data_IF_047126582601
#
_entry.id   IF_047126582601
#
_cell.length_a   1.000
_cell.length_b   1.000
_cell.length_c   1.000
_cell.angle_alpha   90.00
_cell.angle_beta   90.00
_cell.angle_gamma   90.00
#
_symmetry.space_group_name_H-M   'P 1'
#
loop_
_entity.id
_entity.type
_entity.pdbx_description
1 polymer ?
#
# COMPACT_ATOMS: atom_id res chain seq x y z
N UNK A 1 18.13 -25.39 -6.38
CA UNK A 1 18.01 -23.85 -6.72
C UNK A 1 17.23 -23.20 -5.82
N UNK A 2 16.90 -22.80 -4.74
CA UNK A 2 15.91 -21.94 -3.81
C UNK A 2 15.36 -20.88 -5.13
N UNK A 3 14.64 -20.65 -5.43
CA UNK A 3 13.95 -19.40 -6.02
C UNK A 3 13.60 -18.88 -4.70
N UNK A 4 14.36 -17.53 -4.07
CA UNK A 4 14.24 -16.70 -3.34
C UNK A 4 12.23 -15.70 -3.58
N UNK A 5 11.28 -16.54 -3.16
CA UNK A 5 9.60 -15.66 -3.40
C UNK A 5 10.26 -14.59 -2.19
N UNK A 6 10.53 -13.24 -2.96
CA UNK A 6 10.41 -11.53 -1.95
C UNK A 6 9.48 -11.67 -2.16
N UNK A 7 8.55 -11.37 -1.15
CA UNK A 7 7.14 -11.42 -0.58
C UNK A 7 7.27 -9.80 -0.26
N UNK A 8 7.03 -9.03 -1.17
CA UNK A 8 7.42 -7.18 -0.48
C UNK A 8 5.83 -7.21 0.17
N UNK A 9 5.65 -7.22 1.50
CA UNK A 9 4.60 -6.66 1.76
C UNK A 9 4.98 -5.08 2.83
N UNK A 10 4.69 -4.62 1.68
CA UNK A 10 4.77 -2.50 1.86
C UNK A 10 3.28 -2.88 2.29
N UNK A 11 2.60 -2.28 3.60
CA UNK A 11 1.55 -1.45 4.08
C UNK A 11 0.88 -0.51 2.78
N UNK A 12 -0.25 -1.79 2.18
CA UNK A 12 -1.00 -0.92 1.41
C UNK A 12 -0.29 -1.22 0.16
N UNK A 13 -0.45 -1.94 -0.61
CA UNK A 13 -0.80 -2.25 -2.13
C UNK A 13 -0.91 -3.94 -2.38
N UNK A 14 -1.44 -4.94 -2.38
CA UNK A 14 -0.76 -5.91 -2.88
C UNK A 14 -0.39 -5.65 -4.51
N UNK A 15 0.23 -5.20 -4.77
CA UNK A 15 1.02 -4.77 -5.36
C UNK A 15 2.74 -5.73 -5.14
N UNK A 16 2.18 -7.23 -5.04
CA UNK A 16 2.58 -8.12 -4.99
C UNK A 16 3.93 -8.12 -6.52
N UNK A 17 4.75 -7.29 -6.42
CA UNK A 17 5.81 -7.67 -7.43
C UNK A 17 6.13 -9.01 -7.67
N UNK A 18 4.63 -9.51 -8.55
CA UNK A 18 4.90 -10.63 -9.17
C UNK A 18 6.27 -10.71 -9.94
N UNK A 19 7.46 -11.02 -9.93
CA UNK A 19 8.62 -11.13 -10.67
C UNK A 19 8.00 -12.54 -11.45
N UNK A 20 6.97 -12.23 -12.28
CA UNK A 20 6.75 -13.05 -13.18
C UNK A 20 7.21 -13.51 -14.26
N UNK A 21 8.33 -14.53 -14.38
CA UNK A 21 8.39 -15.49 -15.52
C UNK A 21 7.10 -15.28 -16.12
N UNK A 22 6.69 -14.36 -17.21
CA UNK A 22 5.53 -14.61 -18.17
C UNK A 22 4.54 -16.27 -18.28
N UNK A 23 3.79 -16.38 -17.27
CA UNK A 23 3.25 -17.22 -17.16
C UNK A 23 2.07 -17.75 -18.07
N UNK A 24 1.35 -18.48 -18.47
CA UNK A 24 0.78 -19.02 -19.81
C UNK A 24 -0.41 -18.99 -18.81
N UNK A 25 -0.83 -19.09 -17.82
CA UNK A 25 -1.73 -19.55 -16.98
C UNK A 25 -2.06 -18.04 -15.75
N UNK A 26 -3.86 -18.20 -16.00
CA UNK A 26 -4.40 -17.40 -14.56
C UNK A 26 -4.13 -17.46 -13.82
N UNK A 27 -3.82 -17.13 -12.69
CA UNK A 27 -3.27 -17.21 -11.37
C UNK A 27 -4.55 -16.15 -10.46
N UNK A 28 -4.67 -16.94 -9.48
CA UNK A 28 -5.76 -16.36 -8.31
C UNK A 28 -4.93 -15.78 -7.39
N UNK A 29 -5.04 -15.21 -6.39
CA UNK A 29 -4.40 -14.81 -4.84
C UNK A 29 -5.59 -14.19 -4.13
N UNK A 30 -5.35 -14.76 -2.86
CA UNK A 30 -6.35 -14.58 -1.71
C UNK A 30 -5.29 -13.72 -0.46
N UNK A 31 -5.39 -12.88 0.12
CA UNK A 31 -4.88 -12.53 1.76
C UNK A 31 -5.97 -11.91 2.29
N UNK A 32 -6.25 -12.23 3.80
CA UNK A 32 -6.51 -11.58 5.00
C UNK A 32 -5.32 -11.10 6.11
N UNK A 33 -4.82 -9.51 5.98
CA UNK A 33 -3.83 -9.08 6.79
C UNK A 33 -5.13 -8.90 8.10
N UNK A 34 -4.17 -8.96 9.57
CA UNK A 34 -4.64 -8.79 10.84
C UNK A 34 -3.26 -7.95 10.95
N UNK A 35 -3.69 -6.58 11.52
CA UNK A 35 -2.92 -5.68 11.98
C UNK A 35 -3.12 -4.55 13.06
N UNK A 36 -2.08 -4.26 13.57
CA UNK A 36 -2.23 -3.85 15.26
C UNK A 36 -2.36 -2.25 14.90
N UNK A 37 -2.24 -1.64 13.68
CA UNK A 37 -1.95 -0.17 13.18
C UNK A 37 -1.64 -0.22 12.11
N UNK A 38 -3.41 0.43 11.14
CA UNK A 38 -3.11 0.74 10.06
C UNK A 38 -2.28 1.87 9.73
N UNK A 39 -0.59 2.03 9.23
CA UNK A 39 -0.04 3.01 8.97
C UNK A 39 0.46 2.84 7.19
N UNK A 40 0.33 4.08 6.37
CA UNK A 40 0.38 4.29 5.10
C UNK A 40 1.36 5.06 5.04
N UNK A 41 1.86 5.32 3.90
CA UNK A 41 2.73 6.29 3.86
C UNK A 41 3.47 6.92 4.58
N UNK A 42 3.56 6.84 5.85
CA UNK A 42 3.82 7.38 7.54
C UNK A 42 2.38 8.44 8.04
N UNK A 43 1.34 8.16 6.90
CA UNK A 43 0.72 8.51 7.57
C UNK A 43 -0.74 7.47 8.86
N UNK A 44 -0.82 7.67 9.70
CA UNK A 44 -1.95 6.52 10.82
C UNK A 44 -3.16 6.89 10.59
N UNK A 45 -3.80 6.33 9.44
CA UNK A 45 -4.96 5.59 9.33
C UNK A 45 -6.20 4.71 10.29
N UNK A 46 -5.37 4.63 11.30
CA UNK A 46 -6.60 3.82 12.38
C UNK A 46 -6.01 2.81 12.93
N UNK A 47 -6.50 2.73 13.94
CA UNK A 47 -6.22 1.12 14.96
C UNK A 47 -5.99 -0.25 14.33
N UNK A 48 -5.81 -1.04 15.20
CA UNK A 48 -5.83 -2.58 14.53
C UNK A 48 -7.23 -3.13 13.54
N UNK A 49 -6.81 -3.41 12.44
CA UNK A 49 -7.60 -3.64 11.23
C UNK A 49 -7.79 -5.11 10.70
N UNK A 50 -8.69 -5.47 10.17
CA UNK A 50 -8.31 -6.86 9.34
C UNK A 50 -8.61 -6.10 7.87
N UNK A 51 -7.69 -6.43 7.11
CA UNK A 51 -7.04 -6.28 5.73
C UNK A 51 -7.24 -7.26 4.71
N UNK A 52 -8.41 -7.51 3.95
CA UNK A 52 -8.63 -8.72 2.71
C UNK A 52 -8.41 -7.94 1.69
N UNK A 53 -7.74 -9.15 0.89
CA UNK A 53 -7.11 -8.95 -0.18
C UNK A 53 -7.29 -10.04 -1.44
N UNK A 54 -8.03 -9.15 -2.64
CA UNK A 54 -8.23 -10.98 -3.61
C UNK A 54 -7.41 -10.26 -5.17
N UNK A 55 -6.93 -10.92 -5.92
CA UNK A 55 -6.26 -11.06 -7.06
C UNK A 55 -6.24 -11.83 -8.11
N UNK A 56 -5.86 -11.25 -9.47
CA UNK A 56 -6.20 -12.01 -10.22
C UNK A 56 -5.16 -11.86 -11.28
N UNK A 57 -4.26 -12.30 -11.97
CA UNK A 57 -3.02 -11.89 -12.77
C UNK A 57 -3.47 -12.72 -13.93
N UNK A 58 -2.31 -11.85 -15.30
CA UNK A 58 -2.04 -12.93 -16.32
C UNK A 58 -1.24 -12.40 -17.27
N UNK A 59 0.13 -12.93 -17.64
CA UNK A 59 0.95 -12.22 -18.20
C UNK A 59 1.24 -11.01 -18.27
N UNK A 60 1.65 -10.45 -16.75
CA UNK A 60 1.48 -9.39 -15.82
C UNK A 60 0.74 -8.05 -15.69
N UNK A 61 -0.35 -8.82 -16.59
CA UNK A 61 -1.62 -7.85 -16.32
C UNK A 61 -2.45 -7.85 -14.67
N UNK A 62 -2.65 -7.45 -13.98
CA UNK A 62 -3.46 -7.58 -12.62
C UNK A 62 -4.48 -6.84 -12.50
N UNK A 63 -5.57 -7.30 -11.47
CA UNK A 63 -6.60 -6.94 -11.24
C UNK A 63 -6.90 -7.31 -9.74
N UNK A 64 -6.63 -6.44 -9.14
CA UNK A 64 -6.69 -6.21 -7.47
C UNK A 64 -8.01 -5.78 -6.58
N UNK A 65 -8.85 -6.87 -5.61
CA UNK A 65 -9.18 -5.18 -5.01
C UNK A 65 -9.11 -5.71 -3.42
N UNK A 66 -9.06 -4.57 -2.46
CA UNK A 66 -8.65 -4.91 -1.29
C UNK A 66 -9.34 -3.88 -0.63
N UNK A 67 -9.00 -4.37 0.88
CA UNK A 67 -9.96 -3.42 1.63
C UNK A 67 -9.59 -3.29 3.12
N UNK A 68 -10.10 -2.32 4.08
CA UNK A 68 -9.25 -2.28 5.48
C UNK A 68 -11.09 -1.78 6.70
N UNK A 69 -10.76 -2.66 7.60
CA UNK A 69 -11.78 -2.15 8.11
C UNK A 69 -11.15 -2.10 9.52
N UNK A 70 -11.21 -1.01 10.40
CA UNK A 70 -11.10 -0.83 11.92
C UNK A 70 -11.84 -2.19 12.76
N UNK A 71 -11.20 -1.95 14.05
CA UNK A 71 -11.64 -2.89 14.93
C UNK A 71 -11.95 -2.23 16.05
N UNK A 72 -11.00 -1.29 16.23
CA UNK A 72 -10.89 -0.59 17.73
C UNK A 72 -12.01 1.03 17.71
N UNK A 73 -12.46 1.31 16.52
CA UNK A 73 -13.12 2.46 16.60
C UNK A 73 -13.92 2.72 15.66
N UNK A 74 -15.01 3.42 15.07
CA UNK A 74 -16.35 3.58 14.40
C UNK A 74 -15.47 4.89 13.22
N UNK A 75 -15.02 5.31 13.74
CA UNK A 75 -13.91 6.53 13.78
C UNK A 75 -12.70 6.18 12.43
N UNK A 76 -12.20 5.14 12.60
CA UNK A 76 -11.07 4.54 11.89
C UNK A 76 -11.11 4.14 10.71
N UNK A 77 -10.06 4.39 9.84
CA UNK A 77 -10.62 4.45 8.30
C UNK A 77 -11.34 3.41 7.66
N UNK A 78 -12.10 3.10 7.23
CA UNK A 78 -12.08 1.98 6.13
C UNK A 78 -12.22 2.34 4.38
N UNK A 79 -11.98 1.03 4.22
CA UNK A 79 -11.18 1.64 2.60
C UNK A 79 -12.00 0.26 1.97
N UNK A 80 -12.08 0.57 0.63
CA UNK A 80 -12.08 -0.70 -0.38
C UNK A 80 -11.35 -0.28 -1.78
N UNK A 81 -10.84 -0.76 -2.55
CA UNK A 81 -9.60 -0.18 -3.25
C UNK A 81 -9.81 -1.43 -4.39
N UNK A 82 -9.26 -0.97 -5.80
CA UNK A 82 -9.95 -1.57 -6.76
C UNK A 82 -8.16 -0.97 -7.75
N UNK A 83 -7.08 -1.98 -7.99
CA UNK A 83 -6.03 -1.90 -8.49
C UNK A 83 -6.44 -2.66 -9.75
N UNK A 84 -5.57 -1.76 -11.10
CA UNK A 84 -5.30 -2.62 -12.38
C UNK A 84 -3.59 -2.36 -12.58
N UNK A 85 -3.00 -3.26 -12.60
CA UNK A 85 -1.65 -3.05 -12.71
C UNK A 85 -1.36 -3.80 -13.41
N UNK A 86 0.38 -3.20 -14.34
CA UNK A 86 0.72 -4.53 -15.65
C UNK A 86 2.40 -4.32 -14.80
N UNK A 87 3.17 -5.30 -15.16
CA UNK A 87 4.31 -5.72 -14.40
C UNK A 87 5.30 -6.20 -15.46
N UNK A 88 6.61 -6.28 -15.97
CA UNK A 88 7.31 -7.10 -16.42
C UNK A 88 8.91 -6.46 -16.35
N UNK A 89 9.09 -7.63 -16.04
CA UNK A 89 11.21 -7.31 -16.21
C UNK A 89 11.95 -6.33 -15.25
N UNK A 90 11.11 -6.34 -13.99
CA UNK A 90 11.11 -4.92 -12.82
C UNK A 90 10.41 -3.83 -12.90
N UNK A 91 10.07 -3.34 -14.33
CA UNK A 91 9.36 -2.39 -14.60
C UNK A 91 7.37 -2.67 -14.16
N UNK A 92 7.10 -1.61 -13.55
CA UNK A 92 5.67 -1.72 -13.15
C UNK A 92 4.56 -0.20 -13.62
N UNK A 93 3.65 -0.65 -13.77
CA UNK A 93 2.61 1.01 -13.74
C UNK A 93 1.04 0.33 -13.41
N UNK A 94 0.31 1.25 -12.86
CA UNK A 94 -1.19 0.70 -12.37
C UNK A 94 -1.73 2.12 -12.49
N UNK A 95 -2.98 1.85 -12.07
CA UNK A 95 -4.29 2.67 -11.33
C UNK A 95 -4.90 2.36 -10.24
N UNK A 96 -4.98 2.63 -9.33
CA UNK A 96 -5.89 2.44 -8.07
C UNK A 96 -6.74 3.76 -7.92
N UNK A 97 -8.18 2.87 -7.83
CA UNK A 97 -8.69 3.54 -6.79
C UNK A 97 -9.16 3.48 -5.67
N UNK A 98 -8.92 4.33 -5.09
CA UNK A 98 -9.18 4.22 -3.50
C UNK A 98 -10.36 4.91 -3.48
N UNK A 99 -11.41 4.24 -2.37
CA UNK A 99 -12.29 4.46 -1.88
C UNK A 99 -12.60 4.44 -0.01
N UNK A 100 -11.96 6.01 0.61
CA UNK A 100 -12.47 6.45 1.64
C UNK A 100 -13.67 6.55 2.15
N UNK A 101 -14.07 5.64 2.95
CA UNK A 101 -15.43 5.71 4.17
C UNK A 101 -14.98 5.73 5.77
N UNK A 102 -14.67 6.55 6.15
CA UNK A 102 -14.22 7.20 7.58
C UNK A 102 -15.84 7.00 8.21
N UNK A 103 -15.85 6.24 8.69
CA UNK A 103 -18.05 6.12 9.27
C UNK A 103 -18.71 4.80 8.50
N UNK A 104 -19.57 4.05 8.85
CA UNK A 104 -20.71 4.27 8.63
C UNK A 104 -22.47 4.84 8.24
N UNK A 105 -22.08 5.96 8.24
CA UNK A 105 -22.63 7.43 8.05
C UNK A 105 -23.72 6.78 6.80
N UNK A 106 -24.99 7.47 6.73
CA UNK A 106 -25.34 7.36 5.66
C UNK A 106 -25.45 8.19 4.13
N UNK A 107 -23.99 8.79 4.24
CA UNK A 107 -23.96 9.58 3.19
C UNK A 107 -22.71 8.50 2.47
N UNK A 108 -22.59 7.05 2.46
CA UNK A 108 -21.34 6.30 1.99
C UNK A 108 -21.82 6.10 1.03
N UNK A 109 -21.83 6.53 0.20
CA UNK A 109 -21.96 6.30 -1.48
C UNK A 109 -21.29 5.96 -2.47
N UNK A 110 -20.58 4.83 -2.75
CA UNK A 110 -19.57 3.94 -3.38
C UNK A 110 -20.15 4.39 -4.92
N UNK A 111 -20.56 4.32 -5.41
CA UNK A 111 -21.27 5.09 -6.74
C UNK A 111 -21.32 6.59 -7.17
N UNK A 112 -20.72 6.94 -5.99
CA UNK A 112 -20.55 8.49 -6.42
C UNK A 112 -19.53 9.24 -7.33
N UNK A 113 -19.21 9.84 -8.10
CA UNK A 113 -17.97 10.07 -8.73
C UNK A 113 -17.66 11.17 -9.53
N UNK A 114 -18.20 12.18 -8.61
CA UNK A 114 -18.95 13.59 -9.10
C UNK A 114 -17.87 14.23 -8.39
N UNK A 115 -16.48 14.52 -9.20
CA UNK A 115 -15.26 15.13 -9.11
C UNK A 115 -15.08 16.33 -7.62
N UNK A 116 -16.19 16.50 -7.19
CA UNK A 116 -16.22 17.73 -5.76
C UNK A 116 -16.78 16.87 -4.73
N UNK A 117 -17.63 15.98 -5.12
CA UNK A 117 -18.14 15.43 -3.80
C UNK A 117 -18.35 14.24 -3.74
N UNK A 118 -17.18 13.31 -4.59
CA UNK A 118 -16.74 11.47 -4.08
C UNK A 118 -15.98 12.00 -3.15
N UNK A 119 -16.10 10.37 -2.60
CA UNK A 119 -14.51 9.71 -1.59
C UNK A 119 -13.48 8.88 -2.08
N UNK A 120 -13.97 8.74 -3.94
CA UNK A 120 -13.07 8.05 -4.75
C UNK A 120 -11.61 8.90 -4.59
N UNK A 121 -10.31 8.33 -4.83
CA UNK A 121 -9.38 9.44 -5.01
C UNK A 121 -8.79 8.46 -6.33
N UNK A 122 -8.31 8.76 -7.39
CA UNK A 122 -7.52 8.14 -8.36
C UNK A 122 -5.81 8.17 -8.44
N UNK A 123 -5.27 7.43 -8.04
CA UNK A 123 -3.74 7.50 -8.19
C UNK A 123 -3.25 6.42 -9.44
N UNK A 124 -2.67 7.27 -9.97
CA UNK A 124 -1.61 6.58 -10.84
C UNK A 124 -0.07 6.22 -10.71
N UNK A 125 0.42 4.93 -10.55
CA UNK A 125 1.81 4.97 -10.43
C UNK A 125 2.54 4.36 -11.27
N UNK A 126 4.41 4.80 -11.45
CA UNK A 126 5.07 4.08 -11.92
C UNK A 126 6.55 3.81 -11.23
N UNK A 127 7.26 2.65 -11.72
CA UNK A 127 8.10 2.47 -10.95
C UNK A 127 9.02 1.24 -11.34
N UNK A 128 10.23 0.56 -10.74
CA UNK A 128 11.28 -0.17 -11.10
C UNK A 128 11.46 -0.67 -9.82
N UNK A 129 11.43 -1.88 -9.88
CA UNK A 129 12.40 -2.98 -9.03
C UNK A 129 14.02 -3.32 -9.76
N UNK A 130 15.09 -2.91 -9.26
CA UNK A 130 16.50 -3.31 -9.65
C UNK A 130 16.85 -4.73 -8.90
N UNK A 131 16.06 -5.16 -7.69
CA UNK A 131 16.31 -6.40 -6.93
C UNK A 131 17.44 -5.97 -5.65
N UNK A 132 17.86 -5.34 -5.55
CA UNK A 132 18.62 -4.57 -5.09
C UNK A 132 18.13 -3.15 -4.08
N UNK A 133 17.20 -2.40 -4.77
CA UNK A 133 16.49 -1.45 -4.37
C UNK A 133 15.21 -1.53 -5.20
N UNK A 134 13.80 -0.52 -4.85
CA UNK A 134 12.97 -0.64 -5.80
C UNK A 134 12.73 0.83 -5.53
N UNK A 135 11.96 1.88 -6.54
CA UNK A 135 11.21 3.35 -7.07
C UNK A 135 10.20 2.89 -7.24
N UNK A 136 9.69 4.01 -6.47
CA UNK A 136 8.05 4.03 -7.24
C UNK A 136 7.31 5.62 -7.10
N UNK A 137 7.25 6.09 -8.23
CA UNK A 137 6.68 7.23 -8.08
C UNK A 137 4.84 7.39 -8.54
N UNK A 138 4.15 7.73 -7.43
CA UNK A 138 2.66 8.06 -6.88
C UNK A 138 2.05 9.04 -8.03
N UNK A 139 0.93 9.39 -8.04
CA UNK A 139 0.24 10.96 -8.31
C UNK A 139 -1.30 10.54 -8.10
N UNK A 140 -2.19 11.28 -7.36
CA UNK A 140 -3.62 11.37 -7.20
C UNK A 140 -3.96 12.49 -8.74
N UNK A 141 -4.63 11.55 -9.95
CA UNK A 141 -4.90 12.30 -11.09
C UNK A 141 -6.57 12.84 -10.98
N UNK A 142 -7.47 12.24 -10.21
CA UNK A 142 -8.90 12.47 -10.33
C UNK A 142 -9.06 11.76 -8.91
N UNK A 143 -10.79 12.43 -8.56
CA UNK A 143 -10.99 12.46 -7.44
C UNK A 143 -10.86 13.08 -6.46
N UNK A 144 -11.07 12.72 -5.18
CA UNK A 144 -10.49 13.62 -3.87
C UNK A 144 -9.49 13.53 -3.39
N UNK A 145 -8.87 14.68 -3.96
CA UNK A 145 -7.22 14.77 -3.77
C UNK A 145 -7.11 15.96 -3.28
N UNK A 146 -6.25 16.18 -2.22
CA UNK A 146 -5.78 17.84 -1.58
C UNK A 146 -5.73 18.38 -2.99
N UNK A 147 -5.62 19.64 -2.33
CA UNK A 147 -5.31 20.64 -2.52
C UNK A 147 -3.83 21.71 -2.08
N UNK A 148 -3.20 22.17 -3.04
CA UNK A 148 -2.11 23.03 -3.01
C UNK A 148 -2.35 24.41 -2.00
N UNK A 149 -0.81 25.41 -1.75
CA UNK A 149 -1.56 26.65 -1.35
C UNK A 149 -2.06 27.65 -1.89
N UNK A 150 -2.88 27.62 -3.04
CA UNK A 150 -3.25 28.23 -4.34
C UNK A 150 -4.50 27.43 -3.73
N UNK A 151 -5.28 26.68 -3.10
CA UNK A 151 -6.37 25.91 -3.12
C UNK A 151 -6.65 24.79 -4.09
N UNK A 152 -5.71 24.99 -5.45
CA UNK A 152 -6.02 24.18 -6.87
C UNK A 152 -5.87 22.62 -5.90
N UNK A 153 -6.51 22.08 -6.99
CA UNK A 153 -6.11 20.25 -6.63
C UNK A 153 -4.75 20.16 -6.68
N UNK A 154 -3.69 19.32 -6.05
CA UNK A 154 -2.38 19.33 -5.74
C UNK A 154 -2.03 18.67 -6.98
N UNK A 155 -2.62 17.34 -7.36
CA UNK A 155 -2.08 16.15 -8.00
C UNK A 155 -1.20 15.78 -7.33
N UNK A 156 -1.26 15.31 -5.36
CA UNK A 156 -1.01 15.18 -4.60
C UNK A 156 0.31 13.66 -4.84
N UNK A 157 1.65 13.64 -4.60
CA UNK A 157 2.32 12.98 -5.36
C UNK A 157 3.18 12.35 -4.41
N UNK A 158 3.67 11.05 -4.48
CA UNK A 158 4.61 10.36 -3.35
C UNK A 158 5.56 9.24 -4.30
N UNK A 159 7.17 9.68 -3.64
CA UNK A 159 8.09 9.19 -4.27
C UNK A 159 8.92 7.94 -3.05
N UNK A 160 9.23 6.90 -3.24
CA UNK A 160 9.62 5.71 -2.78
C UNK A 160 10.94 5.22 -3.07
N UNK A 161 11.68 5.13 -2.18
CA UNK A 161 12.71 4.48 -2.44
C UNK A 161 12.97 2.88 -1.05
N UNK A 162 12.99 1.90 -1.72
CA UNK A 162 12.84 0.79 -0.99
C UNK A 162 13.97 -0.29 -1.29
N UNK A 163 14.68 -0.47 0.19
CA UNK A 163 15.86 -1.58 0.12
C UNK A 163 15.39 -2.86 0.70
N UNK A 164 15.19 -3.74 0.18
CA UNK A 164 15.18 -5.52 0.88
C UNK A 164 16.57 -5.83 1.29
N UNK A 165 16.57 -6.56 2.29
CA UNK A 165 17.84 -7.17 2.79
C UNK A 165 17.31 -8.43 3.17
N UNK A 166 18.14 -9.43 3.92
CA UNK A 166 17.82 -10.66 4.59
C UNK A 166 18.75 -10.07 6.22
N UNK A 167 18.82 -10.52 7.26
CA UNK A 167 19.11 -10.31 8.74
C UNK A 167 18.55 -10.83 9.64
N UNK A 168 19.35 -12.00 10.62
CA UNK A 168 18.97 -12.85 11.20
C UNK A 168 17.92 -13.76 11.12
N UNK A 169 17.66 -14.46 9.41
CA UNK A 169 16.82 -15.23 9.76
C UNK A 169 15.31 -14.72 9.75
N UNK A 170 15.04 -13.39 9.11
CA UNK A 170 13.97 -12.58 9.15
C UNK A 170 14.15 -11.64 7.68
N UNK A 171 13.14 -11.70 6.42
CA UNK A 171 13.50 -10.41 5.92
C UNK A 171 13.24 -8.95 6.03
N UNK A 172 13.61 -8.43 5.38
CA UNK A 172 13.70 -6.80 6.12
C UNK A 172 13.35 -5.86 4.75
N UNK A 173 12.56 -4.95 5.35
CA UNK A 173 12.90 -3.79 4.39
C UNK A 173 12.85 -2.27 4.62
N UNK A 174 14.05 -1.66 4.10
CA UNK A 174 14.10 -0.48 4.75
C UNK A 174 12.91 0.66 3.58
N UNK A 175 12.15 1.73 3.94
CA UNK A 175 11.77 2.58 3.22
C UNK A 175 12.44 4.11 3.35
N UNK A 176 12.28 4.69 2.36
CA UNK A 176 12.09 6.26 2.87
C UNK A 176 11.33 6.91 1.49
N UNK A 177 10.18 7.71 2.16
CA UNK A 177 9.55 8.14 1.32
C UNK A 177 8.84 9.47 1.12
N UNK A 178 8.41 10.55 0.46
CA UNK A 178 8.60 11.71 0.11
C UNK A 178 7.90 12.32 -0.71
N UNK A 179 6.96 13.37 -0.52
CA UNK A 179 6.22 14.11 -1.76
C UNK A 179 6.86 15.50 -1.70
N UNK A 180 7.24 15.43 -3.06
CA UNK A 180 7.66 16.58 -4.12
C UNK A 180 7.35 18.38 -3.73
N UNK A 181 5.93 18.56 -3.54
CA UNK A 181 5.53 19.74 -3.04
C UNK A 181 4.53 19.96 -2.31
N UNK A 182 3.75 21.45 -2.27
CA UNK A 182 3.02 21.34 -0.85
C UNK A 182 1.53 20.47 -1.43
N UNK A 183 0.67 19.53 -0.41
CA UNK A 183 -0.85 19.30 -0.61
C UNK A 183 -1.13 18.91 1.00
N UNK A 184 -2.92 19.34 0.82
CA UNK A 184 -3.16 18.97 2.23
C UNK A 184 -3.45 17.25 1.95
N UNK A 185 -3.67 16.63 1.06
CA UNK A 185 -3.39 15.27 1.05
C UNK A 185 -2.52 14.22 2.12
N UNK A 186 -1.19 15.07 2.06
CA UNK A 186 -0.12 14.40 3.22
C UNK A 186 0.03 15.43 4.29
N UNK A 187 -0.84 16.53 4.42
CA UNK A 187 -0.22 17.73 5.25
C UNK A 187 0.95 18.41 4.92
N UNK A 188 1.46 18.51 3.54
CA UNK A 188 3.04 18.92 3.28
C UNK A 188 2.60 20.57 2.80
N UNK A 189 3.43 21.50 3.15
CA UNK A 189 3.33 22.56 2.62
C UNK A 189 4.45 23.04 1.65
N UNK A 190 4.90 22.04 1.03
CA UNK A 190 6.04 21.90 -0.18
C UNK A 190 7.22 20.61 0.23
N UNK A 191 8.38 20.65 -0.49
CA UNK A 191 9.05 19.28 -0.39
C UNK A 191 9.13 19.09 1.20
N UNK A 192 8.85 17.15 1.33
CA UNK A 192 8.84 16.77 3.04
C UNK A 192 9.18 14.87 2.79
N UNK A 193 10.06 14.78 3.47
CA UNK A 193 10.13 13.45 4.08
C UNK A 193 9.15 12.97 4.90
N UNK A 194 8.02 12.25 4.85
CA UNK A 194 6.75 11.95 5.08
C UNK A 194 6.58 10.08 5.65
N UNK A 195 8.36 9.83 4.97
CA UNK A 195 8.05 8.18 5.89
C UNK A 195 9.65 7.87 5.91
N UNK A 196 10.05 7.34 6.89
CA UNK A 196 10.95 6.51 7.32
C UNK A 196 10.74 5.25 7.73
N UNK A 197 11.05 4.00 7.01
CA UNK A 197 10.94 2.64 7.76
C UNK A 197 11.53 1.64 7.61
N UNK A 198 11.52 0.72 8.51
CA UNK A 198 11.89 -0.36 8.55
C UNK A 198 11.00 -1.56 8.91
N UNK A 199 10.77 -2.70 8.02
CA UNK A 199 9.89 -3.30 8.54
C UNK A 199 10.48 -4.70 8.65
N UNK A 200 10.53 -5.79 9.57
CA UNK A 200 10.79 -7.34 9.76
C UNK A 200 9.90 -8.37 9.20
N UNK A 201 9.93 -9.02 8.65
CA UNK A 201 9.41 -10.31 8.34
C UNK A 201 9.47 -11.22 8.33
N UNK A 202 8.78 -12.71 9.03
CA UNK A 202 9.48 -13.99 9.40
C UNK A 202 8.27 -14.70 8.66
N UNK A 203 8.35 -15.98 8.14
CA UNK A 203 7.38 -16.99 7.58
C UNK A 203 7.20 -18.32 8.70
N UNK A 204 6.03 -18.27 9.14
CA UNK A 204 6.20 -19.38 10.00
C UNK A 204 5.29 -20.32 9.34
N UNK A 205 5.53 -21.68 9.36
CA UNK A 205 5.01 -22.76 8.60
C UNK A 205 3.73 -23.74 9.73
N UNK A 206 2.64 -23.80 9.21
CA UNK A 206 1.80 -24.16 10.05
C UNK A 206 1.72 -25.81 9.34
N UNK A 207 2.75 -26.61 10.20
CA UNK A 207 2.04 -28.21 9.15
C UNK A 207 2.54 -27.95 7.91
N UNK A 208 2.27 -28.93 6.65
CA UNK A 208 2.76 -28.72 5.42
C UNK A 208 2.57 -28.15 4.27
N UNK A 209 1.07 -27.00 4.75
CA UNK A 209 0.37 -26.43 3.91
C UNK A 209 0.20 -24.60 3.93
N UNK A 210 0.51 -24.61 5.43
CA UNK A 210 -0.07 -23.25 5.59
C UNK A 210 1.48 -22.10 5.64
N UNK A 211 1.43 -20.90 5.22
CA UNK A 211 2.29 -20.29 5.52
C UNK A 211 1.98 -18.93 6.42
N UNK A 212 1.91 -18.99 7.57
CA UNK A 212 1.80 -17.30 7.79
C UNK A 212 2.73 -16.34 8.21
N UNK A 213 3.31 -15.72 7.24
CA UNK A 213 3.67 -14.55 7.50
C UNK A 213 3.51 -14.18 8.65
N UNK A 214 4.13 -13.50 9.49
CA UNK A 214 4.43 -12.41 10.37
C UNK A 214 5.53 -11.26 10.47
N UNK A 215 5.01 -9.79 10.89
CA UNK A 215 5.79 -9.03 10.49
C UNK A 215 5.64 -7.67 11.89
N UNK A 216 6.35 -7.08 11.90
CA UNK A 216 6.89 -5.71 12.56
C UNK A 216 7.16 -4.95 12.33
N UNK A 217 7.22 -3.72 12.12
CA UNK A 217 7.56 -2.46 11.90
C UNK A 217 7.64 -0.88 12.66
N UNK A 218 8.56 -0.54 12.41
CA UNK A 218 8.74 1.15 12.60
C UNK A 218 8.61 2.02 11.49
N UNK A 219 7.32 3.03 11.29
CA UNK A 219 7.09 3.87 10.39
C UNK A 219 7.55 5.26 11.03
N UNK A 220 8.23 6.60 10.63
CA UNK A 220 8.64 7.77 11.46
C UNK A 220 8.45 8.72 10.01
N UNK A 221 7.15 9.48 10.21
CA UNK A 221 7.20 11.02 9.89
C UNK A 221 8.06 12.04 10.36
N UNK A 222 9.18 12.37 9.27
CA UNK A 222 9.82 13.53 9.84
C UNK A 222 9.05 15.20 9.95
N UNK A 223 8.10 14.87 8.90
CA UNK A 223 6.90 16.18 8.28
C UNK A 223 6.42 15.81 9.82
N UNK A 224 5.41 15.41 9.95
CA UNK A 224 4.59 15.39 11.15
C UNK A 224 5.03 15.12 12.54
N UNK A 225 6.37 14.96 12.25
CA UNK A 225 7.23 14.35 13.77
C UNK A 225 6.63 13.45 14.78
N UNK A 226 5.90 12.44 13.76
CA UNK A 226 4.93 11.44 14.37
C UNK A 226 5.70 9.83 13.98
N UNK A 227 5.96 9.13 15.07
CA UNK A 227 6.61 7.43 14.75
C UNK A 227 5.55 6.54 15.26
N UNK A 228 5.17 5.52 14.44
CA UNK A 228 4.22 4.62 14.72
C UNK A 228 5.07 3.31 13.95
N UNK A 229 4.72 2.31 15.93
CA UNK A 229 4.68 0.84 15.66
C UNK A 229 4.22 0.31 15.45
N UNK A 230 4.28 -1.14 14.57
CA UNK A 230 3.03 -1.81 13.69
C UNK A 230 2.91 -3.39 13.99
N UNK A 231 2.73 -4.19 13.90
CA UNK A 231 2.90 -5.26 13.87
C UNK A 231 1.73 -5.98 13.13
N UNK A 232 1.51 -7.57 12.72
CA UNK A 232 0.68 -7.77 12.02
C UNK A 232 0.90 -9.48 11.20
N UNK A 233 0.41 -10.43 10.84
CA UNK A 233 0.34 -11.21 10.38
C UNK A 233 -0.79 -11.25 9.01
N UNK A 234 -0.37 -12.50 8.26
CA UNK A 234 -1.24 -12.61 7.42
C UNK A 234 -1.93 -13.97 7.10
N UNK A 235 -2.81 -14.83 6.14
CA UNK A 235 -3.02 -15.64 5.74
C UNK A 235 -3.03 -15.42 4.26
N UNK A 236 -2.22 -16.56 3.35
CA UNK A 236 -2.26 -16.10 2.18
C UNK A 236 -2.22 -18.06 1.67
N UNK A 237 -3.62 -17.60 0.37
CA UNK A 237 -3.43 -18.71 0.02
C UNK A 237 -3.37 -18.34 -2.09
#
# INVERSE_FOLDING_TARGET
MKVLRFIVVAGMCICSCFVTKAQDKVEGSMAVDVVSQYVWRGQDLGNASIQPGLGISYKGLSLSAWGSVGLTSADDTKEFDLTLGYSAGGFNIGVTDYWFNAGLDGKNRYFRYNSHSTNHVFEGNIGYDFGCLSLQWYTNFAGNDGVNEDGDRAYSSYFEIGVPFSFVSCDWEAVVGAVPFATSFYGTTGFAVTEVALKATKEFSIGDKVTVPVYMGVSANPCSQNCHFYAGFAFQL
#
